data_IF_828693591684
#
_entry.id   IF_828693591684
#
_cell.length_a   1.000
_cell.length_b   1.000
_cell.length_c   1.000
_cell.angle_alpha   90.00
_cell.angle_beta   90.00
_cell.angle_gamma   90.00
#
_symmetry.space_group_name_H-M   'P 1'
#
loop_
_entity.id
_entity.type
_entity.pdbx_description
1 polymer ?
#
# COMPACT_ATOMS: atom_id res chain seq x y z
N UNK A 1 23.06 2.19 -11.32
CA UNK A 1 24.26 1.52 -11.49
C UNK A 1 24.96 0.74 -10.26
N UNK A 2 24.64 -0.15 -10.06
CA UNK A 2 25.48 -0.77 -8.57
C UNK A 2 27.12 -0.70 -9.15
N UNK A 3 27.45 -0.82 -10.37
CA UNK A 3 28.75 -0.98 -10.97
C UNK A 3 29.13 -2.59 -10.29
N UNK A 4 28.43 -3.57 -10.60
CA UNK A 4 28.25 -4.40 -10.15
C UNK A 4 29.28 -5.53 -11.66
N UNK A 5 30.41 -6.28 -10.97
CA UNK A 5 30.93 -7.30 -11.80
C UNK A 5 30.46 -8.71 -12.03
N UNK A 6 29.35 -9.11 -11.49
CA UNK A 6 28.99 -10.10 -11.42
C UNK A 6 27.44 -10.53 -11.49
N UNK A 7 27.16 -11.40 -12.64
CA UNK A 7 25.84 -11.69 -13.62
C UNK A 7 25.13 -12.37 -12.07
N UNK A 8 23.58 -12.13 -11.84
CA UNK A 8 22.91 -12.21 -11.46
C UNK A 8 21.50 -13.23 -11.58
N UNK A 9 21.12 -14.16 -11.39
CA UNK A 9 19.53 -14.62 -11.61
C UNK A 9 18.72 -14.18 -10.73
N UNK A 10 17.85 -13.20 -11.18
CA UNK A 10 16.54 -13.20 -10.46
C UNK A 10 15.10 -13.96 -10.76
N UNK A 11 14.63 -14.28 -10.17
CA UNK A 11 13.32 -15.04 -10.18
C UNK A 11 11.90 -14.72 -9.26
N UNK A 12 11.52 -13.91 -9.73
CA UNK A 12 9.96 -13.38 -8.30
C UNK A 12 9.29 -14.47 -8.56
N UNK A 13 8.44 -15.41 -7.85
CA UNK A 13 8.09 -16.44 -7.67
C UNK A 13 6.49 -15.83 -7.27
N UNK A 14 6.45 -14.94 -6.44
CA UNK A 14 4.90 -14.22 -5.89
C UNK A 14 5.37 -12.58 -5.86
N UNK A 15 4.10 -12.05 -6.18
CA UNK A 15 4.51 -10.79 -6.14
C UNK A 15 2.93 -10.01 -6.62
N UNK A 16 2.63 -8.92 -6.02
CA UNK A 16 1.22 -8.23 -5.68
C UNK A 16 1.11 -7.82 -7.13
N UNK A 17 -0.37 -8.01 -7.86
CA UNK A 17 -0.50 -7.26 -9.01
C UNK A 17 -0.05 -6.00 -9.37
N UNK A 18 0.55 -5.54 -10.64
CA UNK A 18 1.19 -4.11 -10.91
C UNK A 18 -0.07 -3.42 -11.49
N UNK A 19 0.48 -1.96 -11.28
CA UNK A 19 -0.31 -0.91 -11.13
C UNK A 19 -1.98 -0.97 -11.25
N UNK A 20 -2.02 -1.40 -9.40
CA UNK A 20 -3.51 -1.47 -9.20
C UNK A 20 -3.67 -0.54 -7.53
N UNK A 21 -2.84 -0.09 -7.75
CA UNK A 21 -2.39 1.12 -6.11
C UNK A 21 -1.87 0.22 -5.33
N UNK A 22 -1.22 -1.03 -4.97
CA UNK A 22 -0.88 -1.71 -4.25
C UNK A 22 0.94 -1.48 -4.07
N UNK A 23 1.59 -0.55 -4.52
CA UNK A 23 3.21 -0.30 -4.48
C UNK A 23 3.53 -1.44 -4.89
N UNK A 24 3.41 -2.36 -5.66
CA UNK A 24 3.94 -2.96 -5.98
C UNK A 24 5.55 -3.14 -6.79
N UNK A 25 6.02 -1.93 -7.39
CA UNK A 25 6.74 -1.58 -8.22
C UNK A 25 7.54 -1.46 -7.26
N UNK A 26 7.58 -1.18 -6.13
CA UNK A 26 8.15 -0.23 -4.94
C UNK A 26 9.08 -1.61 -4.59
N UNK A 27 8.30 -2.10 -3.99
CA UNK A 27 8.37 -3.94 -2.86
C UNK A 27 9.31 -4.55 -4.49
N UNK A 28 9.23 -4.89 -5.40
CA UNK A 28 9.73 -5.35 -6.87
C UNK A 28 11.33 -4.78 -6.87
N UNK A 29 11.17 -3.53 -6.93
CA UNK A 29 12.77 -2.83 -7.10
C UNK A 29 13.58 -3.03 -5.90
N UNK A 30 12.92 -2.76 -4.60
CA UNK A 30 13.46 -3.22 -3.71
C UNK A 30 14.23 -4.18 -3.20
N UNK A 31 13.42 -5.20 -3.77
CA UNK A 31 13.81 -6.50 -3.31
C UNK A 31 14.84 -7.17 -4.00
N UNK A 32 14.80 -6.56 -5.31
CA UNK A 32 16.03 -6.95 -6.29
C UNK A 32 16.82 -6.05 -6.39
N UNK A 33 17.30 -4.86 -5.69
CA UNK A 33 18.27 -4.21 -5.36
C UNK A 33 19.03 -4.08 -3.96
N UNK A 34 18.10 -4.64 -3.40
CA UNK A 34 18.56 -5.43 -1.89
C UNK A 34 19.37 -6.53 -2.20
N UNK A 35 18.79 -7.90 -2.89
CA UNK A 35 19.12 -9.49 -3.20
C UNK A 35 20.34 -8.95 -4.03
N UNK A 36 20.72 -7.83 -5.34
CA UNK A 36 21.96 -7.94 -5.77
C UNK A 36 23.01 -7.29 -5.00
N UNK A 37 22.65 -6.14 -4.55
CA UNK A 37 23.68 -5.82 -3.21
C UNK A 37 23.98 -6.51 -2.24
N UNK A 38 23.57 -7.67 -1.69
CA UNK A 38 23.93 -8.80 -1.02
C UNK A 38 24.74 -9.25 -1.97
N UNK A 39 24.23 -10.24 -2.62
CA UNK A 39 25.20 -11.22 -3.94
C UNK A 39 26.38 -10.70 -3.84
N UNK A 40 26.45 -9.49 -4.31
CA UNK A 40 27.35 -8.46 -4.61
C UNK A 40 28.12 -8.37 -3.89
N UNK A 41 28.02 -8.51 -2.34
CA UNK A 41 28.56 -8.08 -0.95
C UNK A 41 28.83 -6.38 -0.83
N UNK A 42 27.98 -5.89 -1.92
CA UNK A 42 27.67 -4.65 -1.72
C UNK A 42 26.84 -3.94 -0.15
N UNK A 43 27.88 -3.73 0.57
CA UNK A 43 26.87 -2.97 1.77
C UNK A 43 26.06 -1.52 1.27
N UNK A 44 25.07 -1.85 1.16
CA UNK A 44 23.83 -0.37 1.33
C UNK A 44 22.82 -0.38 2.14
N UNK A 45 22.12 0.27 2.43
CA UNK A 45 21.37 0.82 3.37
C UNK A 45 19.97 0.75 2.15
N UNK A 46 18.82 0.88 3.22
CA UNK A 46 17.71 0.65 2.36
C UNK A 46 17.71 1.95 1.67
N UNK A 47 17.79 3.44 2.33
CA UNK A 47 17.51 4.76 1.70
C UNK A 47 19.01 4.80 0.55
N UNK A 48 19.89 4.24 0.63
CA UNK A 48 20.90 3.85 -0.43
C UNK A 48 20.56 3.83 -1.74
N UNK A 49 19.84 2.57 -0.98
CA UNK A 49 19.07 1.60 -2.29
C UNK A 49 17.85 2.49 -3.30
N UNK A 50 16.65 3.17 -2.25
CA UNK A 50 15.84 4.15 -2.62
C UNK A 50 16.23 5.09 -4.09
N UNK A 51 17.54 5.31 -2.96
CA UNK A 51 17.90 6.76 -4.07
C UNK A 51 18.11 6.36 -5.18
N UNK A 52 19.28 5.40 -5.50
CA UNK A 52 19.49 4.68 -6.74
C UNK A 52 18.59 4.52 -7.81
N UNK A 53 17.47 3.77 -6.60
CA UNK A 53 16.39 3.10 -7.91
C UNK A 53 15.64 4.50 -7.87
N UNK A 54 15.55 5.62 -7.98
CA UNK A 54 15.02 6.33 -8.04
C UNK A 54 13.24 6.34 -7.18
N UNK A 55 12.99 5.81 -6.03
CA UNK A 55 12.16 5.39 -5.16
C UNK A 55 12.52 6.37 -3.93
N UNK A 56 11.19 6.84 -3.70
CA UNK A 56 10.87 7.59 -2.11
C UNK A 56 10.70 9.21 -2.70
N UNK A 57 10.45 9.30 -3.79
CA UNK A 57 9.89 10.96 -4.40
C UNK A 57 8.79 12.14 -4.04
N UNK A 58 7.93 10.94 -3.50
CA UNK A 58 6.61 11.33 -3.11
C UNK A 58 6.24 10.61 -2.00
N UNK A 59 6.17 9.81 -1.92
CA UNK A 59 6.20 9.01 -0.46
C UNK A 59 7.49 8.02 -0.50
N UNK A 60 7.60 7.81 1.38
CA UNK A 60 8.05 6.89 1.88
C UNK A 60 7.66 5.67 2.39
N UNK A 61 6.39 5.64 2.58
CA UNK A 61 5.42 4.65 3.02
C UNK A 61 5.90 3.05 2.08
N UNK A 62 6.20 2.82 0.98
CA UNK A 62 6.59 2.03 0.29
C UNK A 62 7.88 0.99 0.86
N UNK A 63 9.09 2.22 0.96
CA UNK A 63 10.14 2.09 1.52
C UNK A 63 10.24 1.50 3.27
N UNK A 64 9.26 2.52 3.95
CA UNK A 64 9.37 2.40 5.09
C UNK A 64 8.03 1.01 5.23
N UNK A 65 7.44 0.66 4.56
CA UNK A 65 6.93 -0.90 4.69
C UNK A 65 7.89 -1.95 3.96
N UNK A 66 8.63 -1.77 3.51
CA UNK A 66 9.99 -2.89 2.78
C UNK A 66 10.41 -2.72 4.46
N UNK A 67 11.06 -1.91 4.95
CA UNK A 67 12.08 -2.10 5.86
C UNK A 67 11.70 -2.56 7.12
N UNK A 68 10.31 -2.19 7.77
CA UNK A 68 9.97 -2.24 8.96
C UNK A 68 7.94 -3.06 9.37
N UNK A 69 7.82 -2.86 7.83
CA UNK A 69 5.94 -3.57 7.95
C UNK A 69 5.46 -2.31 8.60
N UNK A 70 4.22 -2.93 9.15
CA UNK A 70 2.99 -2.54 10.09
C UNK A 70 2.73 -1.15 9.16
N UNK A 71 1.91 -0.74 10.49
CA UNK A 71 1.20 0.83 10.16
C UNK A 71 1.74 2.13 9.87
N UNK A 72 1.84 2.99 8.68
CA UNK A 72 2.87 3.75 8.45
C UNK A 72 2.02 5.23 7.99
N UNK A 73 2.18 6.16 9.17
CA UNK A 73 2.06 7.62 8.76
C UNK A 73 3.07 8.48 8.18
N UNK A 74 2.74 9.35 6.93
CA UNK A 74 4.05 9.49 6.55
C UNK A 74 3.43 11.22 6.89
N UNK A 75 4.66 11.95 7.34
CA UNK A 75 4.31 13.18 8.08
C UNK A 75 4.68 14.51 6.66
N UNK A 76 4.48 13.72 5.77
CA UNK A 76 5.33 14.96 4.70
C UNK A 76 6.59 15.18 4.33
N UNK A 77 7.22 15.67 3.34
CA UNK A 77 7.89 15.72 3.06
C UNK A 77 8.60 17.30 3.44
N UNK A 78 9.55 17.30 4.55
CA UNK A 78 10.18 18.54 4.26
C UNK A 78 11.12 19.39 3.22
N UNK A 79 11.09 20.49 2.95
CA UNK A 79 12.22 21.14 2.15
C UNK A 79 13.70 20.77 2.37
N UNK A 80 14.10 20.50 1.41
CA UNK A 80 15.39 20.02 1.70
C UNK A 80 15.61 18.63 2.30
N UNK A 81 15.05 17.71 2.46
CA UNK A 81 14.96 16.84 3.36
C UNK A 81 14.80 15.61 2.18
N UNK A 82 15.80 14.79 2.20
CA UNK A 82 15.52 13.41 1.50
C UNK A 82 14.96 12.51 2.69
N UNK A 83 14.91 12.64 3.58
CA UNK A 83 14.03 11.30 4.53
C UNK A 83 12.35 12.24 5.36
N UNK A 84 11.47 11.55 4.82
CA UNK A 84 10.59 11.86 5.55
C UNK A 84 10.40 11.13 6.91
N UNK A 85 9.80 12.03 7.71
CA UNK A 85 9.49 11.64 9.09
C UNK A 85 7.84 11.05 9.28
N UNK A 86 7.96 9.70 9.84
CA UNK A 86 7.24 8.80 10.08
C UNK A 86 6.49 8.38 11.28
N UNK A 87 5.35 8.39 11.72
CA UNK A 87 4.79 7.13 12.97
C UNK A 87 4.68 5.99 11.50
N UNK A 88 5.14 4.79 12.86
CA UNK A 88 4.83 3.32 12.67
C UNK A 88 4.53 3.01 13.44
N UNK A 89 3.40 1.99 13.90
CA UNK A 89 2.61 1.58 14.76
C UNK A 89 2.70 -0.06 14.17
N UNK A 90 2.22 -0.80 15.27
CA UNK A 90 2.15 -2.32 14.76
C UNK A 90 0.64 -2.41 14.38
N UNK A 91 0.27 -3.08 13.36
CA UNK A 91 -1.68 -2.91 13.20
C UNK A 91 -1.83 -4.39 13.52
N UNK A 92 -3.28 -4.38 13.99
CA UNK A 92 -4.19 -5.61 14.42
C UNK A 92 -3.74 -6.56 13.58
N UNK A 93 -3.21 -7.67 14.03
CA UNK A 93 -2.73 -9.12 13.24
C UNK A 93 -3.98 -9.81 12.93
N UNK A 94 -4.92 -9.42 13.90
CA UNK A 94 -6.20 -10.51 13.86
C UNK A 94 -7.53 -9.80 13.31
N UNK A 95 -7.08 -8.46 12.64
CA UNK A 95 -8.09 -7.81 11.53
C UNK A 95 -7.62 -8.39 10.18
N UNK A 96 -8.88 -8.55 9.70
CA UNK A 96 -8.38 -9.34 7.98
C UNK A 96 -8.73 -7.72 6.88
N UNK A 97 -7.64 -7.55 5.93
CA UNK A 97 -7.79 -6.38 5.02
C UNK A 97 -8.17 -7.32 3.86
N UNK A 98 -9.13 -6.88 3.55
CA UNK A 98 -10.08 -7.31 2.18
C UNK A 98 -9.69 -6.30 1.12
N UNK A 99 -8.99 -6.94 -0.02
CA UNK A 99 -8.68 -6.24 -0.78
C UNK A 99 -9.22 -6.57 -2.54
N UNK A 100 -9.96 -5.77 -2.95
CA UNK A 100 -10.79 -5.92 -4.46
C UNK A 100 -10.19 -5.07 -5.43
N UNK A 101 -10.10 -6.07 -6.76
CA UNK A 101 -9.28 -5.09 -7.63
C UNK A 101 -10.27 -5.71 -8.89
N UNK A 102 -11.07 -4.56 -9.12
CA UNK A 102 -11.90 -4.42 -10.41
C UNK A 102 -10.81 -5.16 -11.80
N UNK A 103 -11.45 -5.62 -12.45
CA UNK A 103 -10.88 -6.45 -14.22
C UNK A 103 -10.53 -5.54 -14.70
N UNK A 104 -10.52 -4.05 -15.06
CA UNK A 104 -10.88 -3.32 -16.48
C UNK A 104 -9.82 -2.20 -16.16
N UNK A 105 -9.13 -1.70 -15.13
CA UNK A 105 -8.30 -1.00 -15.45
C UNK A 105 -6.95 -0.75 -14.37
N UNK A 106 -5.96 -0.89 -15.26
CA UNK A 106 -4.82 -0.48 -14.85
C UNK A 106 -4.73 1.52 -13.71
N UNK A 107 -4.73 1.46 -12.76
CA UNK A 107 -4.17 2.54 -12.24
C UNK A 107 -3.42 3.32 -13.03
N UNK A 108 -3.17 4.66 -12.77
CA UNK A 108 -2.14 5.47 -13.28
C UNK A 108 -0.97 5.02 -12.69
N UNK A 109 0.37 5.52 -13.79
CA UNK A 109 1.83 4.78 -13.55
C UNK A 109 2.43 5.64 -14.29
N UNK A 110 4.00 6.08 -13.56
CA UNK A 110 5.22 6.40 -14.19
C UNK A 110 4.53 7.79 -14.27
N UNK A 111 5.14 8.43 -15.60
CA UNK A 111 5.00 9.56 -16.55
C UNK A 111 3.18 10.26 -15.74
N UNK A 112 2.51 10.07 -15.82
CA UNK A 112 1.28 10.21 -16.01
C UNK A 112 1.02 10.40 -14.53
N UNK A 113 1.15 9.27 -13.74
CA UNK A 113 1.19 9.39 -11.82
C UNK A 113 1.58 10.60 -11.67
N UNK A 114 3.09 10.96 -12.25
CA UNK A 114 4.27 11.95 -12.18
C UNK A 114 3.72 13.44 -12.06
N UNK A 115 3.01 13.56 -13.38
CA UNK A 115 1.98 14.84 -13.58
C UNK A 115 0.93 15.27 -12.82
N UNK A 116 0.29 14.23 -12.62
CA UNK A 116 -1.28 14.45 -11.91
C UNK A 116 -0.66 14.98 -10.50
N UNK A 117 0.44 14.19 -9.60
CA UNK A 117 0.68 14.39 -8.21
C UNK A 117 1.54 15.94 -8.07
N UNK A 118 1.94 16.11 -9.20
CA UNK A 118 2.70 17.39 -9.50
C UNK A 118 1.65 18.72 -9.39
N UNK A 119 0.26 18.00 -9.79
CA UNK A 119 -0.77 19.11 -9.80
C UNK A 119 -1.63 19.38 -8.43
N UNK A 120 -1.26 18.52 -8.01
CA UNK A 120 -2.40 18.09 -6.29
C UNK A 120 -2.40 19.10 -5.32
N UNK A 121 -2.85 19.88 -5.09
CA UNK A 121 -2.43 21.14 -3.43
C UNK A 121 -3.14 20.94 -2.64
N UNK A 122 -3.54 19.88 -1.57
CA UNK A 122 -4.62 20.19 -0.81
C UNK A 122 -4.75 21.65 -0.04
N UNK A 123 -5.88 21.85 0.24
CA UNK A 123 -5.86 22.79 0.75
C UNK A 123 -5.52 22.40 2.45
N UNK A 124 -5.34 23.94 2.76
CA UNK A 124 -5.09 24.11 4.34
C UNK A 124 -5.88 23.37 5.11
N UNK A 125 -7.08 24.05 4.86
CA UNK A 125 -8.11 22.95 6.02
C UNK A 125 -8.27 21.67 5.42
N UNK A 126 -8.40 20.95 3.98
CA UNK A 126 -8.18 19.82 3.82
C UNK A 126 -7.07 19.23 4.86
N UNK A 127 -5.70 19.80 5.20
CA UNK A 127 -4.74 18.78 5.72
C UNK A 127 -5.07 18.83 7.05
N UNK A 128 -5.44 19.87 8.08
CA UNK A 128 -5.79 19.87 9.37
C UNK A 128 -7.31 18.80 9.29
N UNK A 129 -8.21 18.78 8.49
CA UNK A 129 -8.63 18.21 8.81
C UNK A 129 -8.55 16.49 9.29
N UNK A 130 -7.63 16.10 7.72
CA UNK A 130 -6.80 15.11 7.96
C UNK A 130 -5.96 14.65 9.18
N UNK A 131 -5.53 15.35 9.38
CA UNK A 131 -4.93 15.70 10.89
C UNK A 131 -5.69 15.01 11.70
N UNK A 132 -6.61 16.09 12.12
CA UNK A 132 -7.72 15.86 13.00
C UNK A 132 -8.30 14.46 12.64
N UNK A 133 -8.89 13.83 12.15
CA UNK A 133 -9.21 12.48 11.75
C UNK A 133 -7.97 11.45 12.26
N UNK A 134 -6.83 11.88 12.27
CA UNK A 134 -5.71 10.68 12.20
C UNK A 134 -5.54 10.55 13.65
N UNK A 135 -5.05 11.84 14.37
CA UNK A 135 -5.33 11.74 15.50
C UNK A 135 -6.10 11.52 16.49
N UNK A 136 -6.80 11.74 16.35
CA UNK A 136 -8.76 11.66 16.81
C UNK A 136 -9.04 10.00 16.61
N UNK A 137 -9.19 9.59 15.68
CA UNK A 137 -9.74 8.57 15.02
C UNK A 137 -8.42 7.12 15.03
N UNK A 138 -7.78 7.30 13.42
CA UNK A 138 -7.09 6.20 13.20
C UNK A 138 -6.14 5.68 14.11
N UNK A 139 -5.41 7.38 14.69
CA UNK A 139 -3.97 6.11 15.94
C UNK A 139 -4.87 5.50 16.96
N UNK A 140 -5.64 6.62 18.10
CA UNK A 140 -6.44 5.84 19.20
C UNK A 140 -7.09 4.38 18.39
N UNK A 141 -8.04 4.42 17.04
CA UNK A 141 -8.71 3.10 17.09
C UNK A 141 -7.86 1.66 16.86
N UNK A 142 -6.26 1.95 16.59
CA UNK A 142 -5.54 0.74 16.21
C UNK A 142 -4.63 0.68 18.13
N UNK A 143 -4.69 1.97 18.35
CA UNK A 143 -4.09 1.50 19.82
C UNK A 143 -4.35 0.81 20.68
N UNK A 144 -6.11 1.29 20.47
CA UNK A 144 -7.50 0.62 21.58
C UNK A 144 -8.25 -0.57 21.04
N UNK A 145 -7.40 -0.74 19.75
CA UNK A 145 -7.76 -2.19 19.12
C UNK A 145 -9.87 -1.98 19.04
N UNK A 146 -9.99 -0.88 17.96
CA UNK A 146 -11.37 -0.53 17.93
C UNK A 146 -11.24 -0.25 16.68
N UNK A 147 -11.71 -1.03 15.72
CA UNK A 147 -12.20 -1.40 14.39
C UNK A 147 -13.01 -0.55 13.94
N UNK A 148 -14.14 -0.21 14.65
CA UNK A 148 -15.28 0.86 14.46
C UNK A 148 -14.21 2.26 14.10
N UNK A 149 -13.87 2.58 15.39
CA UNK A 149 -13.37 3.78 15.57
C UNK A 149 -11.91 4.09 14.38
N UNK A 150 -11.30 3.32 13.91
CA UNK A 150 -10.38 2.93 12.86
C UNK A 150 -10.95 3.46 11.69
N UNK A 151 -11.90 2.38 11.42
CA UNK A 151 -13.02 2.71 10.68
C UNK A 151 -13.27 3.64 9.81
N UNK A 152 -13.94 4.29 10.76
CA UNK A 152 -14.76 5.83 10.72
C UNK A 152 -13.52 7.12 10.34
N UNK A 153 -12.27 6.65 11.11
CA UNK A 153 -11.45 7.74 10.76
C UNK A 153 -11.00 7.74 8.97
N UNK A 154 -10.78 6.07 8.51
CA UNK A 154 -9.99 5.84 7.54
C UNK A 154 -10.97 6.43 6.41
N UNK A 155 -12.17 6.37 6.58
CA UNK A 155 -13.38 6.66 5.74
C UNK A 155 -13.45 8.43 5.47
N UNK A 156 -13.23 8.97 6.65
CA UNK A 156 -13.34 10.44 6.59
C UNK A 156 -11.91 10.77 6.07
N UNK A 157 -10.71 9.76 6.31
CA UNK A 157 -9.48 10.46 5.34
C UNK A 157 -10.03 10.82 3.81
N UNK A 158 -10.52 9.08 3.85
CA UNK A 158 -11.08 8.85 2.26
C UNK A 158 -11.30 9.76 1.28
N UNK A 159 -12.80 10.17 1.94
CA UNK A 159 -13.34 11.19 1.73
C UNK A 159 -12.66 12.83 1.49
N UNK A 160 -11.94 13.18 2.32
CA UNK A 160 -11.45 14.48 2.81
C UNK A 160 -10.41 14.44 1.03
N UNK A 161 -9.31 12.78 1.03
CA UNK A 161 -8.75 13.11 0.16
C UNK A 161 -9.30 12.85 -1.03
N UNK A 162 -10.57 12.38 -1.30
CA UNK A 162 -11.27 11.43 -2.91
C UNK A 162 -12.14 13.04 -3.53
N UNK A 163 -12.13 14.11 -1.89
CA UNK A 163 -12.99 15.12 -2.86
C UNK A 163 -11.69 16.32 -3.18
N UNK A 164 -10.61 16.25 -2.90
CA UNK A 164 -9.29 17.10 -3.52
C UNK A 164 -9.04 16.32 -5.24
N UNK A 165 -9.09 14.89 -5.13
CA UNK A 165 -9.12 14.40 -6.42
C UNK A 165 -10.01 14.44 -7.53
N UNK A 166 -11.43 14.48 -6.80
CA UNK A 166 -12.74 14.64 -7.69
C UNK A 166 -12.76 14.82 -9.09
N UNK A 167 -11.99 16.41 -9.50
CA UNK A 167 -11.50 17.10 -10.50
C UNK A 167 -11.18 16.15 -11.80
N UNK A 168 -10.28 15.26 -10.99
CA UNK A 168 -9.21 14.82 -11.87
C UNK A 168 -10.26 13.14 -12.31
N UNK A 169 -10.38 12.44 -11.18
CA UNK A 169 -10.83 11.02 -11.15
C UNK A 169 -12.29 11.22 -11.77
N UNK A 170 -12.92 11.88 -11.52
CA UNK A 170 -14.73 11.94 -11.97
C UNK A 170 -15.29 11.35 -10.31
N UNK A 171 -14.82 11.11 -9.23
CA UNK A 171 -15.33 10.91 -8.07
C UNK A 171 -14.61 11.02 -6.63
N UNK A 172 -15.51 11.01 -5.62
CA UNK A 172 -14.68 10.95 -4.56
C UNK A 172 -13.62 9.26 -4.86
N UNK A 173 -14.32 8.16 -5.01
CA UNK A 173 -13.51 7.25 -5.49
C UNK A 173 -13.40 7.59 -7.40
N UNK A 174 -12.36 6.18 -7.52
CA UNK A 174 -12.96 6.34 -9.10
C UNK A 174 -13.86 5.42 -9.75
N UNK A 175 -14.73 6.17 -10.54
CA UNK A 175 -15.83 5.64 -11.14
C UNK A 175 -15.98 3.65 -11.19
N UNK A 176 -14.58 3.36 -11.82
CA UNK A 176 -14.89 1.77 -11.78
C UNK A 176 -15.21 1.60 -10.55
N UNK A 177 -14.81 1.76 -9.69
CA UNK A 177 -14.55 1.25 -8.27
C UNK A 177 -15.48 1.46 -7.27
N UNK A 178 -16.47 2.54 -7.63
CA UNK A 178 -17.77 3.36 -6.52
C UNK A 178 -18.70 2.86 -6.13
N UNK A 179 -19.06 1.27 -7.12
CA UNK A 179 -20.53 0.53 -6.90
C UNK A 179 -19.58 -0.63 -5.62
N UNK A 180 -18.25 -0.75 -5.65
CA UNK A 180 -17.53 -1.73 -5.58
C UNK A 180 -17.61 -1.46 -3.57
N UNK A 181 -16.66 -0.50 -3.75
CA UNK A 181 -16.77 0.71 -2.11
C UNK A 181 -18.17 0.31 -1.33
N UNK A 182 -19.22 0.87 -2.18
CA UNK A 182 -20.89 0.76 -1.77
C UNK A 182 -21.01 -0.41 -0.75
N UNK A 183 -20.51 -1.61 -1.89
CA UNK A 183 -20.87 -3.17 -1.58
C UNK A 183 -19.85 -3.34 -0.35
N UNK A 184 -18.88 -2.92 -0.25
CA UNK A 184 -18.00 -3.21 1.12
C UNK A 184 -18.95 -2.23 2.23
N UNK A 185 -19.23 -0.99 1.95
CA UNK A 185 -19.96 -0.87 3.42
C UNK A 185 -21.20 -1.13 3.67
N UNK A 186 -22.09 -1.95 2.50
CA UNK A 186 -23.61 -2.71 2.92
C UNK A 186 -23.06 -3.70 3.56
N UNK A 187 -21.96 -4.66 2.83
CA UNK A 187 -21.53 -5.73 4.01
C UNK A 187 -21.00 -5.44 4.92
N UNK A 188 -20.74 -4.65 5.80
CA UNK A 188 -20.48 -4.06 6.94
C UNK A 188 -19.23 -3.73 7.33
N UNK A 189 -17.95 -3.80 6.19
CA UNK A 189 -16.75 -3.52 6.42
C UNK A 189 -16.56 -2.52 6.98
N UNK A 190 -15.50 -2.17 7.77
CA UNK A 190 -14.79 -1.12 8.24
C UNK A 190 -13.86 -0.34 7.06
N UNK A 191 -13.51 1.01 7.71
CA UNK A 191 -12.52 1.53 6.90
C UNK A 191 -12.34 1.57 5.48
N UNK A 192 -13.75 1.48 4.39
CA UNK A 192 -13.55 1.34 3.29
C UNK A 192 -12.94 2.47 2.99
N UNK A 193 -11.78 2.27 1.50
CA UNK A 193 -10.72 3.72 0.87
C UNK A 193 -10.23 2.91 -0.35
N UNK A 194 -9.73 3.99 -1.23
CA UNK A 194 -9.07 3.27 -2.47
C UNK A 194 -7.56 3.73 -2.11
N UNK A 195 -7.07 2.65 -2.73
CA UNK A 195 -5.69 2.91 -2.80
C UNK A 195 -5.17 3.01 -3.57
N UNK A 196 -4.45 4.19 -3.60
CA UNK A 196 -4.09 5.68 -4.28
C UNK A 196 -4.76 5.86 -5.35
N UNK A 197 -4.70 5.82 -6.45
CA UNK A 197 -4.99 5.71 -7.90
C UNK A 197 -6.67 4.64 -8.10
N UNK A 198 -6.52 4.45 -6.98
CA UNK A 198 -7.09 2.35 -7.49
C UNK A 198 -6.39 1.67 -8.49
N UNK A 199 -7.49 0.75 -9.21
CA UNK A 199 -8.73 0.66 -9.12
C UNK A 199 -8.78 -0.43 -7.70
N UNK A 200 -7.88 -0.76 -7.10
CA UNK A 200 -8.40 -1.58 -5.93
C UNK A 200 -8.58 -0.77 -4.14
N UNK A 201 -9.78 -0.93 -4.17
CA UNK A 201 -10.84 -0.81 -2.67
C UNK A 201 -10.31 -1.90 -1.74
N UNK A 202 -10.04 -1.08 -0.66
CA UNK A 202 -9.78 -2.23 0.62
C UNK A 202 -10.65 -1.75 1.83
N UNK A 203 -11.01 -2.74 2.79
CA UNK A 203 -11.65 -2.28 3.63
C UNK A 203 -11.42 -3.74 4.66
N UNK A 204 -11.58 -3.56 5.96
CA UNK A 204 -11.18 -4.04 6.99
C UNK A 204 -12.83 -4.78 7.94
N UNK A 205 -12.43 -6.02 8.64
CA UNK A 205 -13.44 -6.54 9.59
C UNK A 205 -12.48 -7.44 10.49
N UNK A 206 -12.81 -7.55 11.61
CA UNK A 206 -12.76 -8.39 13.03
C UNK A 206 -13.39 -9.78 12.61
N UNK A 207 -14.33 -9.72 12.13
CA UNK A 207 -15.16 -10.94 12.04
C UNK A 207 -15.08 -11.80 10.57
N UNK A 208 -14.44 -13.29 10.61
CA UNK A 208 -14.34 -14.04 9.20
C UNK A 208 -15.35 -13.92 8.86
N UNK A 209 -16.93 -13.81 9.08
CA UNK A 209 -17.94 -14.06 8.45
C UNK A 209 -18.16 -13.16 7.45
N UNK A 210 -17.93 -11.78 8.31
CA UNK A 210 -18.03 -10.50 7.08
C UNK A 210 -17.53 -10.83 6.11
N UNK A 211 -15.91 -11.08 6.22
CA UNK A 211 -15.67 -11.35 4.60
C UNK A 211 -15.73 -12.20 3.82
N UNK A 212 -16.42 -13.60 4.77
CA UNK A 212 -16.83 -14.61 3.70
C UNK A 212 -18.30 -14.54 3.31
N UNK A 213 -19.07 -13.11 3.95
CA UNK A 213 -20.38 -13.06 3.15
C UNK A 213 -20.03 -11.96 2.02
N UNK A 214 -19.16 -11.19 2.47
CA UNK A 214 -18.84 -10.08 1.06
C UNK A 214 -18.18 -11.27 -0.06
N UNK A 215 -17.36 -12.04 -0.24
CA UNK A 215 -16.93 -12.72 -1.09
C UNK A 215 -18.21 -13.59 -1.62
N UNK A 216 -18.95 -14.37 -0.71
CA UNK A 216 -20.07 -14.79 -1.47
C UNK A 216 -21.08 -13.60 -2.45
N UNK A 217 -21.23 -12.27 -1.90
CA UNK A 217 -22.06 -11.34 -2.47
C UNK A 217 -21.48 -11.13 -3.63
N UNK A 218 -20.33 -10.59 -3.71
CA UNK A 218 -19.49 -10.26 -4.69
C UNK A 218 -19.24 -11.40 -6.34
N UNK A 219 -19.47 -12.78 -5.81
CA UNK A 219 -19.03 -13.46 -6.59
C UNK A 219 -20.28 -13.71 -7.34
N UNK A 220 -21.35 -13.24 -6.79
CA UNK A 220 -22.66 -13.62 -8.43
C UNK A 220 -22.79 -12.70 -8.67
N UNK A 221 -22.95 -11.11 -8.14
CA UNK A 221 -22.61 -9.62 -9.29
C UNK A 221 -21.56 -9.20 -9.84
N UNK A 222 -19.85 -9.45 -9.68
CA UNK A 222 -19.08 -9.39 -10.44
C UNK A 222 -17.87 -10.73 -10.27
N UNK A 223 -17.90 -11.64 -11.25
CA UNK A 223 -17.32 -13.04 -11.25
C UNK A 223 -16.33 -12.55 -11.82
N UNK A 224 -15.62 -11.23 -12.52
CA UNK A 224 -14.11 -11.51 -12.59
C UNK A 224 -13.49 -10.09 -11.43
N UNK A 225 -14.35 -10.09 -10.63
CA UNK A 225 -13.63 -9.59 -9.11
C UNK A 225 -12.10 -10.26 -8.55
N UNK A 226 -10.98 -9.65 -8.49
CA UNK A 226 -10.25 -10.27 -8.13
C UNK A 226 -10.15 -9.78 -6.26
N UNK A 227 -10.17 -11.03 -5.42
CA UNK A 227 -10.52 -10.15 -4.03
C UNK A 227 -9.40 -11.35 -3.25
N UNK A 228 -8.74 -9.99 -2.50
CA UNK A 228 -7.60 -10.84 -1.58
C UNK A 228 -8.12 -10.76 0.01
N UNK A 229 -7.72 -11.66 0.77
CA UNK A 229 -8.00 -11.30 2.25
C UNK A 229 -6.98 -11.65 2.59
N UNK A 230 -6.47 -10.98 3.50
CA UNK A 230 -5.26 -11.04 4.13
C UNK A 230 -5.36 -10.59 5.35
N UNK A 231 -3.71 -10.38 6.16
CA UNK A 231 -3.68 -9.63 7.60
C UNK A 231 -2.28 -8.79 7.32
N UNK A 232 -1.98 -7.73 8.18
CA UNK A 232 -1.38 -6.80 8.15
C UNK A 232 0.72 -7.71 8.58
N UNK A 233 1.20 -7.09 7.49
CA UNK A 233 3.14 -7.79 8.03
C UNK A 233 3.63 -7.07 8.46
N UNK A 234 3.72 -7.02 10.10
CA UNK A 234 4.18 -6.10 11.00
C UNK A 234 5.82 -6.13 11.10
N UNK A 235 6.15 -7.00 10.26
CA UNK A 235 7.88 -7.49 9.90
C UNK A 235 8.20 -6.63 8.67
N UNK A 236 9.46 -6.41 8.61
CA UNK A 236 9.81 -5.93 6.95
C UNK A 236 10.40 -6.89 6.14
N UNK A 237 10.90 -6.51 5.42
CA UNK A 237 11.55 -7.28 4.48
C UNK A 237 12.61 -8.46 5.24
N UNK A 238 12.42 -10.32 4.94
CA UNK A 238 13.01 -10.95 5.12
C UNK A 238 13.90 -11.63 4.18
N UNK A 239 15.49 -11.34 4.29
CA UNK A 239 16.24 -12.30 3.67
C UNK A 239 16.88 -13.53 3.93
N UNK A 240 16.47 -14.88 3.18
CA UNK A 240 17.12 -16.43 3.61
C UNK A 240 17.80 -16.50 2.78
N UNK A 241 19.15 -17.29 3.40
CA UNK A 241 19.76 -17.57 2.55
C UNK A 241 19.65 -19.33 2.34
N UNK A 242 19.88 -20.22 1.50
CA UNK A 242 19.66 -21.07 1.37
C UNK A 242 21.11 -21.44 1.15
N UNK A 243 21.75 -23.01 1.13
CA UNK A 243 22.90 -23.24 0.86
C UNK A 243 22.13 -24.31 -0.35
N UNK A 244 22.34 -23.87 -1.66
CA UNK A 244 22.12 -25.12 -1.88
C UNK A 244 23.47 -25.97 -2.22
N UNK A 245 22.90 -27.71 -1.52
CA UNK A 245 23.74 -28.46 -1.55
C UNK A 245 24.18 -28.64 -3.17
N UNK A 246 25.52 -28.25 -3.51
CA UNK A 246 26.51 -28.32 -4.11
C UNK A 246 27.10 -29.77 -4.42
N UNK A 247 25.90 -30.98 -4.26
CA UNK A 247 26.38 -31.90 -5.04
C UNK A 247 25.89 -32.68 -5.34
N UNK A 248 26.36 -32.66 -6.93
CA UNK A 248 25.81 -33.75 -7.73
C UNK A 248 26.61 -33.05 -9.00
N UNK A 249 27.79 -33.39 -9.33
CA UNK A 249 28.27 -33.06 -10.57
C UNK A 249 30.57 -34.00 -10.31
N UNK A 250 29.72 -35.32 -10.31
CA UNK A 250 31.29 -36.33 -9.98
C UNK A 250 30.90 -36.91 -11.47
#
# INVERSE_FOLDING_TARGET
DLNVSVGVNLEFIEYPPRHVGLGSGTQIILSAATAISILAEIRMSIEEIAARTNRGKYSWIGIETFRNGGFIISLGQRKNSYLQPIIRLNFPEDWLIILSIPDKRRGLSGLLEDDVLSKIKYSEETVKNIHSCVMSKVLPGIIEHNIELFGKGVESVQRLVGSEFESIQGGIFNPDSAELAELMLDAGLYGVGQSSWGPTIYGFTDKPDDARSFLRLVKDLMPNLEVYITTAENKGARVIFSQSNSSVFS
#
